data_IF_675108727423
#
_entry.id   IF_675108727423
#
_cell.length_a   1.000
_cell.length_b   1.000
_cell.length_c   1.000
_cell.angle_alpha   90.00
_cell.angle_beta   90.00
_cell.angle_gamma   90.00
#
_symmetry.space_group_name_H-M   'P 1'
#
loop_
_entity.id
_entity.type
_entity.pdbx_description
1 polymer ?
#
# COMPACT_ATOMS: atom_id res chain seq x y z
N UNK A 1 -28.86 37.12 37.32
CA UNK A 1 -27.56 36.51 36.26
C UNK A 1 -26.49 36.10 36.03
N UNK A 2 -26.21 34.52 36.10
CA UNK A 2 -24.82 33.95 36.31
C UNK A 2 -24.30 33.94 35.12
N UNK A 3 -23.62 35.05 34.56
CA UNK A 3 -22.87 34.50 33.25
C UNK A 3 -21.99 33.46 33.19
N UNK A 4 -22.40 32.35 33.01
CA UNK A 4 -21.57 31.20 32.68
C UNK A 4 -20.68 31.58 31.82
N UNK A 5 -19.35 31.83 32.66
CA UNK A 5 -18.07 31.71 31.76
C UNK A 5 -17.56 30.42 31.26
N UNK A 6 -17.82 30.84 29.90
CA UNK A 6 -16.92 29.64 28.92
C UNK A 6 -15.71 29.05 29.76
N UNK A 7 -15.65 27.95 29.65
CA UNK A 7 -14.02 27.58 30.10
C UNK A 7 -12.95 28.11 29.00
N UNK A 8 -12.11 28.39 29.17
CA UNK A 8 -11.11 29.20 28.23
C UNK A 8 -10.13 28.11 27.70
N UNK A 9 -10.87 26.93 27.12
CA UNK A 9 -9.97 25.71 26.55
C UNK A 9 -10.09 25.73 24.96
N UNK A 10 -10.44 27.08 24.50
CA UNK A 10 -10.37 27.24 23.03
C UNK A 10 -8.61 27.22 22.74
N UNK A 11 -8.17 26.50 22.19
CA UNK A 11 -7.12 26.72 21.41
C UNK A 11 -7.63 27.24 20.10
N UNK A 12 -7.22 28.52 19.83
CA UNK A 12 -7.81 29.44 18.64
C UNK A 12 -6.98 28.73 17.28
N UNK A 13 -5.95 27.71 17.29
CA UNK A 13 -5.28 27.00 16.68
C UNK A 13 -6.28 25.75 15.63
N UNK A 14 -6.71 25.32 16.50
CA UNK A 14 -7.97 24.12 16.64
C UNK A 14 -9.24 25.17 15.94
N UNK A 15 -9.56 26.02 16.05
CA UNK A 15 -10.96 26.57 16.05
C UNK A 15 -10.39 27.33 14.22
N UNK A 16 -9.10 27.60 13.88
CA UNK A 16 -8.83 28.48 12.80
C UNK A 16 -7.93 27.37 11.80
N UNK A 17 -7.78 25.94 12.40
CA UNK A 17 -7.44 25.01 11.29
C UNK A 17 -7.57 24.92 10.57
N UNK A 18 -8.95 24.64 10.54
CA UNK A 18 -9.56 24.26 9.02
C UNK A 18 -9.47 25.55 8.23
N UNK A 19 -9.36 26.09 7.68
CA UNK A 19 -9.61 27.81 7.70
C UNK A 19 -7.64 27.79 6.77
N UNK A 20 -7.13 27.55 7.53
CA UNK A 20 -5.48 27.53 7.69
C UNK A 20 -5.62 26.36 6.46
N UNK A 21 -6.15 25.31 6.59
CA UNK A 21 -5.83 24.45 6.24
C UNK A 21 -5.94 24.82 4.31
N UNK A 22 -7.61 25.37 4.20
CA UNK A 22 -7.57 25.59 2.97
C UNK A 22 -6.72 26.69 2.15
N UNK A 23 -6.03 27.71 3.12
CA UNK A 23 -5.43 28.73 2.52
C UNK A 23 -3.88 28.24 2.25
N UNK A 24 -3.30 26.46 3.09
CA UNK A 24 -2.23 26.26 2.79
C UNK A 24 -2.22 25.84 1.41
N UNK A 25 -0.67 26.76 1.17
CA UNK A 25 -0.61 26.46 -0.74
C UNK A 25 0.38 24.92 -0.37
N UNK A 26 0.11 23.82 -1.37
CA UNK A 26 1.10 22.86 -0.95
C UNK A 26 2.15 22.53 -1.93
N UNK A 27 3.41 21.96 -1.38
CA UNK A 27 5.00 22.32 -1.85
C UNK A 27 4.82 21.90 -2.79
N UNK A 28 5.33 22.48 -3.90
CA UNK A 28 5.83 21.34 -5.14
C UNK A 28 6.26 20.66 -5.52
N UNK A 29 6.23 19.59 -6.69
CA UNK A 29 6.87 18.65 -6.68
C UNK A 29 8.03 18.47 -6.97
N UNK A 30 8.58 19.18 -7.09
CA UNK A 30 10.45 19.05 -6.51
C UNK A 30 11.03 19.56 -5.77
N UNK A 31 9.77 20.36 -4.27
CA UNK A 31 10.29 20.62 -2.93
C UNK A 31 11.03 19.26 -2.09
N UNK A 32 11.54 19.22 -1.20
CA UNK A 32 12.62 18.14 -0.89
C UNK A 32 11.10 17.66 -0.02
N UNK A 33 11.47 16.46 -0.31
CA UNK A 33 10.58 15.14 -0.14
C UNK A 33 9.67 15.40 1.76
N UNK A 34 11.00 15.81 2.64
CA UNK A 34 10.26 15.81 3.91
C UNK A 34 9.33 17.21 3.97
N UNK A 35 9.82 18.30 3.70
CA UNK A 35 8.73 18.97 3.21
C UNK A 35 7.46 18.61 2.41
N UNK A 36 7.15 17.89 2.10
CA UNK A 36 6.02 17.55 1.29
C UNK A 36 5.63 16.34 2.24
N UNK A 37 5.98 15.84 2.78
CA UNK A 37 5.53 14.71 3.93
C UNK A 37 4.88 16.02 4.74
N UNK A 38 5.53 16.97 5.59
CA UNK A 38 5.29 17.40 6.53
C UNK A 38 3.97 18.97 6.12
N UNK A 39 3.77 18.60 4.51
CA UNK A 39 1.87 19.17 4.43
C UNK A 39 1.19 18.27 4.39
N UNK A 40 1.51 16.97 3.82
CA UNK A 40 0.40 16.05 4.48
C UNK A 40 0.20 15.70 5.64
N UNK A 41 0.75 15.85 6.71
CA UNK A 41 0.43 15.84 8.24
C UNK A 41 -0.13 17.42 8.50
N UNK A 42 -0.28 18.34 7.87
CA UNK A 42 -0.92 19.66 8.15
C UNK A 42 -2.05 18.81 7.78
N UNK A 43 -2.36 18.40 6.33
CA UNK A 43 -3.85 18.25 5.65
C UNK A 43 -4.21 17.47 6.69
N UNK A 44 -4.02 16.33 6.89
CA UNK A 44 -4.47 14.98 7.80
C UNK A 44 -5.06 15.47 8.73
N UNK A 45 -4.88 16.36 9.32
CA UNK A 45 -5.42 16.74 10.85
C UNK A 45 -6.48 17.39 10.70
N UNK A 46 -6.84 18.03 8.94
CA UNK A 46 -7.92 18.52 9.15
C UNK A 46 -9.09 18.05 8.36
N UNK A 47 -8.24 17.36 7.15
CA UNK A 47 -9.25 16.71 6.19
C UNK A 47 -8.41 15.17 5.61
N UNK A 48 -9.04 14.60 5.35
CA UNK A 48 -8.41 13.05 5.73
C UNK A 48 -8.38 12.65 4.37
N UNK A 49 -10.00 13.08 3.69
CA UNK A 49 -9.89 12.73 2.01
C UNK A 49 -8.75 13.26 1.24
N UNK A 50 -8.54 14.98 1.34
CA UNK A 50 -7.69 15.78 0.61
C UNK A 50 -6.25 15.14 1.33
N UNK A 51 -5.51 15.34 2.34
CA UNK A 51 -4.55 14.04 2.62
C UNK A 51 -4.70 13.01 2.04
N UNK A 52 -4.94 11.80 1.48
CA UNK A 52 -5.25 10.68 0.70
C UNK A 52 -4.80 10.67 -0.44
N UNK A 53 -5.44 11.64 -1.44
CA UNK A 53 -5.60 12.25 -2.51
C UNK A 53 -4.56 13.12 -2.40
N UNK A 54 -3.20 14.04 -2.04
CA UNK A 54 -1.97 14.27 -1.66
C UNK A 54 -1.36 13.27 -1.66
N UNK A 55 -1.55 12.64 -1.42
CA UNK A 55 -0.46 11.28 -0.68
C UNK A 55 -0.34 10.53 -1.88
N UNK A 56 -1.84 10.11 -2.70
CA UNK A 56 -1.35 9.47 -3.69
C UNK A 56 -0.74 9.85 -4.96
N UNK A 57 -1.13 11.12 -4.80
CA UNK A 57 -0.57 11.86 -6.26
C UNK A 57 0.74 12.62 -6.24
N UNK A 58 1.03 13.13 -4.86
CA UNK A 58 2.37 13.55 -5.10
C UNK A 58 3.34 13.17 -4.22
N UNK A 59 3.22 11.85 -2.96
CA UNK A 59 4.32 11.26 -1.84
C UNK A 59 4.42 9.99 -2.83
N UNK A 60 3.37 9.23 -2.47
CA UNK A 60 3.33 7.42 -2.85
C UNK A 60 4.65 7.39 -3.79
N UNK A 61 4.83 7.54 -4.49
CA UNK A 61 5.93 6.85 -6.29
C UNK A 61 7.43 7.29 -5.32
N UNK A 62 7.44 8.47 -4.81
CA UNK A 62 9.02 9.30 -4.12
C UNK A 62 9.52 8.21 -2.95
N UNK A 63 8.15 8.16 -2.28
CA UNK A 63 8.51 7.15 -0.87
C UNK A 63 8.51 5.99 -0.91
N UNK A 64 7.67 5.36 -2.04
CA UNK A 64 8.36 3.73 -2.84
C UNK A 64 9.77 4.01 -3.38
N UNK A 65 10.02 4.69 -4.24
CA UNK A 65 11.14 5.11 -4.39
C UNK A 65 12.88 5.57 -3.49
N UNK A 66 12.56 6.11 -2.57
CA UNK A 66 13.11 6.25 -1.30
C UNK A 66 13.30 5.31 -0.25
N UNK A 67 12.16 4.13 -0.48
CA UNK A 67 12.18 3.22 0.29
C UNK A 67 12.89 1.50 -0.50
N UNK A 68 12.89 1.79 -1.76
CA UNK A 68 13.53 1.18 -2.38
C UNK A 68 15.20 1.33 -2.12
N UNK A 69 15.75 2.80 -2.23
CA UNK A 69 17.05 3.55 -2.64
C UNK A 69 17.60 3.07 -1.33
N UNK A 70 16.74 3.34 -0.13
CA UNK A 70 17.29 2.72 1.57
C UNK A 70 17.62 0.89 1.41
N UNK A 71 17.02 0.07 0.94
CA UNK A 71 16.93 -1.28 0.81
C UNK A 71 16.17 -1.51 1.57
N UNK A 72 15.43 -2.83 0.94
CA UNK A 72 14.51 -3.45 1.60
C UNK A 72 15.07 -4.53 2.57
N UNK A 73 14.61 -4.53 3.74
CA UNK A 73 15.44 -5.26 4.88
C UNK A 73 14.83 -6.76 4.64
N UNK A 74 16.29 -7.05 4.65
CA UNK A 74 16.37 -8.74 4.94
C UNK A 74 16.53 -9.40 3.55
N UNK A 75 16.14 -8.14 2.68
CA UNK A 75 16.53 -8.51 0.53
C UNK A 75 17.68 -8.42 0.16
N UNK A 76 18.27 -8.79 -0.52
CA UNK A 76 19.86 -7.92 -1.08
C UNK A 76 19.52 -7.56 -2.17
N UNK A 77 20.24 -6.33 -3.15
CA UNK A 77 19.99 -5.48 -3.61
C UNK A 77 19.62 -6.65 -5.51
N UNK A 78 20.29 -7.55 -5.33
CA UNK A 78 20.76 -8.45 -6.42
C UNK A 78 19.29 -9.26 -6.43
N UNK A 79 18.70 -9.80 -5.31
CA UNK A 79 17.72 -10.42 -5.24
C UNK A 79 16.36 -9.93 -5.76
N UNK A 80 16.44 -8.24 -5.09
CA UNK A 80 15.56 -7.63 -5.34
C UNK A 80 15.00 -7.38 -6.70
N UNK A 81 16.26 -6.97 -7.76
CA UNK A 81 16.20 -6.87 -9.08
C UNK A 81 16.07 -7.82 -9.74
N UNK A 82 15.92 -9.21 -9.20
CA UNK A 82 15.39 -10.92 -10.04
C UNK A 82 13.42 -10.62 -9.75
N UNK A 83 12.91 -9.91 -8.83
CA UNK A 83 11.38 -10.11 -8.23
C UNK A 83 10.55 -9.47 -9.82
N UNK A 84 10.20 -9.51 -10.33
CA UNK A 84 9.61 -9.55 -11.70
C UNK A 84 7.81 -9.73 -11.68
N UNK A 85 7.77 -10.54 -10.81
CA UNK A 85 6.24 -10.99 -10.13
C UNK A 85 5.96 -10.71 -9.24
N UNK A 86 4.86 -10.09 -9.01
CA UNK A 86 4.07 -9.98 -7.28
C UNK A 86 3.21 -10.77 -7.60
N UNK A 87 2.65 -11.33 -6.28
CA UNK A 87 1.23 -11.63 -6.27
C UNK A 87 0.87 -10.27 -4.96
N UNK A 88 -0.21 -9.90 -4.95
CA UNK A 88 -0.83 -9.18 -4.31
C UNK A 88 -2.34 -9.06 -3.71
N UNK A 89 -2.77 -8.23 -3.14
CA UNK A 89 -4.29 -8.12 -3.09
C UNK A 89 -5.05 -6.52 -2.89
N UNK A 90 -6.42 -6.89 -3.95
CA UNK A 90 -6.97 -5.14 -4.17
C UNK A 90 -7.58 -5.12 -2.76
N UNK A 91 -7.29 -4.70 -1.36
CA UNK A 91 -8.32 -4.20 -0.53
C UNK A 91 -8.58 -3.17 -0.32
N UNK A 92 -9.60 -2.87 0.51
CA UNK A 92 -10.62 -1.41 0.46
C UNK A 92 -9.43 -0.41 0.67
N UNK A 93 -8.32 -0.43 1.22
CA UNK A 93 -7.47 0.65 1.17
C UNK A 93 -6.27 0.09 0.33
N UNK A 94 -6.14 0.14 -1.30
CA UNK A 94 -5.58 0.36 -2.33
C UNK A 94 -3.99 0.12 -2.02
N UNK A 95 -3.54 1.57 -1.22
CA UNK A 95 -2.50 2.14 -0.85
C UNK A 95 -1.45 1.43 -0.54
N UNK A 96 -1.64 0.36 -0.03
CA UNK A 96 -0.27 -0.93 0.58
C UNK A 96 0.10 -1.59 -0.67
N UNK A 97 -1.13 -1.95 -1.47
CA UNK A 97 -0.57 -2.71 -2.64
C UNK A 97 0.20 -2.28 -3.03
N UNK A 98 -0.55 -0.60 -4.19
CA UNK A 98 -0.06 0.36 -4.89
C UNK A 98 1.44 1.07 -5.14
N UNK A 99 1.79 0.63 -3.55
CA UNK A 99 3.25 0.76 -2.48
C UNK A 99 4.47 0.37 -3.14
N UNK A 100 3.94 -1.21 -2.61
CA UNK A 100 4.60 -2.32 -3.35
C UNK A 100 4.83 -2.47 -4.60
N UNK A 101 3.53 -2.61 -5.49
CA UNK A 101 3.97 -2.06 -7.33
C UNK A 101 5.02 -0.90 -7.47
N UNK A 102 4.81 -0.19 -7.01
CA UNK A 102 5.66 1.27 -6.93
C UNK A 102 7.35 0.66 -6.65
N UNK A 103 7.22 -0.29 -5.44
CA UNK A 103 8.61 -0.07 -5.12
C UNK A 103 9.44 -1.77 -5.66
N UNK A 104 8.59 -2.04 -6.14
CA UNK A 104 9.12 -3.66 -7.36
C UNK A 104 9.26 -3.50 -8.60
N UNK A 105 8.10 -2.24 -9.05
CA UNK A 105 7.87 -2.16 -10.66
C UNK A 105 7.81 -3.50 -11.49
N UNK A 106 6.62 -4.75 -11.23
CA UNK A 106 6.89 -5.69 -11.39
C UNK A 106 6.54 -6.07 -13.22
N UNK A 107 6.98 -7.11 -13.84
CA UNK A 107 6.57 -7.26 -14.78
C UNK A 107 5.10 -7.67 -14.87
N UNK A 108 4.72 -8.65 -13.98
CA UNK A 108 3.39 -9.44 -14.07
C UNK A 108 2.78 -9.46 -12.34
N UNK A 109 1.81 -9.33 -12.27
CA UNK A 109 0.98 -9.16 -11.21
C UNK A 109 0.06 -10.34 -11.12
N UNK A 110 -0.24 -10.84 -10.31
CA UNK A 110 -1.47 -11.76 -9.66
C UNK A 110 -2.20 -11.23 -8.90
N UNK A 111 -3.74 -10.50 -9.03
CA UNK A 111 -4.32 -9.91 -8.45
C UNK A 111 -5.64 -10.24 -7.92
N UNK A 112 -5.49 -10.42 -6.74
CA UNK A 112 -6.66 -10.98 -5.79
C UNK A 112 -7.55 -9.83 -5.37
N UNK A 113 -8.86 -10.09 -5.21
CA UNK A 113 -9.73 -9.19 -5.42
C UNK A 113 -11.11 -9.57 -4.69
N UNK A 114 -11.97 -9.18 -3.33
CA UNK A 114 -13.16 -9.56 -3.28
C UNK A 114 -13.84 -8.97 -3.88
N UNK A 115 -14.99 -9.23 -4.03
CA UNK A 115 -16.62 -8.42 -4.92
C UNK A 115 -16.71 -6.94 -3.68
N UNK A 116 -16.32 -6.68 -2.66
CA UNK A 116 -16.52 -5.90 -1.76
C UNK A 116 -15.55 -4.43 -2.29
N UNK A 117 -14.16 -4.97 -2.70
CA UNK A 117 -13.49 -4.64 -3.42
C UNK A 117 -13.12 -4.32 -4.64
N UNK A 118 -14.12 -4.91 -5.39
CA UNK A 118 -14.55 -4.82 -6.90
C UNK A 118 -14.41 -3.81 -7.72
N UNK A 119 -15.74 -3.19 -7.22
CA UNK A 119 -16.33 -1.60 -7.61
C UNK A 119 -15.43 -0.49 -7.51
N UNK A 120 -14.42 -0.93 -6.52
CA UNK A 120 -13.89 0.82 -6.26
C UNK A 120 -12.10 0.37 -6.11
N UNK A 121 -11.47 -0.70 -5.48
CA UNK A 121 -9.95 -1.26 -5.05
C UNK A 121 -9.67 -1.29 -6.29
N UNK A 122 -10.00 -2.30 -6.94
CA UNK A 122 -9.72 -2.87 -7.95
C UNK A 122 -9.58 -1.80 -8.90
N UNK A 123 -10.42 -1.23 -9.76
CA UNK A 123 -10.51 -0.43 -10.70
C UNK A 123 -9.30 0.48 -10.55
N UNK A 124 -9.30 1.24 -9.35
CA UNK A 124 -8.41 1.94 -8.97
C UNK A 124 -6.88 1.67 -8.91
N UNK A 125 -6.76 0.36 -8.90
CA UNK A 125 -4.98 -0.92 -9.24
C UNK A 125 -4.77 -0.79 -10.55
N UNK A 126 -5.93 -0.95 -11.06
CA UNK A 126 -5.91 -1.34 -12.80
C UNK A 126 -5.67 -0.23 -13.39
N UNK A 127 -6.31 1.60 -12.55
CA UNK A 127 -6.02 2.24 -13.44
C UNK A 127 -4.68 2.73 -13.37
N UNK A 128 -4.06 2.96 -12.27
CA UNK A 128 -2.82 2.85 -11.47
C UNK A 128 -1.90 1.96 -12.46
N UNK A 129 -2.02 1.12 -12.42
CA UNK A 129 -0.94 0.20 -13.31
C UNK A 129 -1.26 0.37 -14.52
N UNK A 130 -1.92 0.88 -15.47
CA UNK A 130 -2.67 0.66 -16.94
C UNK A 130 -1.95 2.30 -17.10
N UNK A 131 -1.75 3.57 -16.02
CA UNK A 131 -1.23 4.58 -16.02
C UNK A 131 0.44 4.76 -16.26
N UNK A 132 0.93 3.35 -16.29
CA UNK A 132 2.72 3.15 -16.05
C UNK A 132 3.12 3.45 -17.97
N UNK A 133 4.29 3.71 -17.53
CA UNK A 133 4.63 3.78 -19.43
C UNK A 133 5.04 2.46 -20.19
N UNK A 134 5.11 1.05 -18.95
CA UNK A 134 4.89 -0.35 -19.24
C UNK A 134 4.10 -1.27 -18.46
N UNK A 135 2.60 -0.82 -18.78
CA UNK A 135 1.93 -1.67 -17.60
C UNK A 135 2.73 -3.22 -17.68
N UNK A 136 2.28 -3.93 -16.69
CA UNK A 136 2.24 -5.11 -16.24
C UNK A 136 1.31 -6.36 -16.64
N UNK A 137 1.86 -7.62 -17.25
CA UNK A 137 0.69 -8.46 -17.20
C UNK A 137 -0.20 -8.55 -15.89
N UNK A 138 -1.54 -8.03 -15.71
CA UNK A 138 -2.19 -8.68 -14.33
C UNK A 138 -3.44 -9.77 -14.82
N UNK A 139 -3.05 -10.51 -14.01
CA UNK A 139 -4.43 -12.37 -14.12
C UNK A 139 -4.51 -11.63 -12.64
N UNK A 140 -6.18 -11.31 -13.15
CA UNK A 140 -7.17 -10.88 -11.62
C UNK A 140 -8.00 -12.33 -10.99
N UNK A 141 -7.77 -12.39 -9.82
CA UNK A 141 -8.80 -13.65 -9.61
C UNK A 141 -9.67 -13.00 -8.16
N UNK A 142 -11.29 -13.34 -8.67
CA UNK A 142 -11.91 -13.07 -7.38
C UNK A 142 -11.47 -13.97 -5.92
N UNK A 143 -11.80 -13.74 -4.97
CA UNK A 143 -11.63 -14.60 -3.48
C UNK A 143 -13.20 -14.20 -2.87
N UNK A 144 -13.89 -15.44 -3.16
CA UNK A 144 -15.29 -15.04 -2.60
C UNK A 144 -15.65 -15.13 -1.36
N UNK A 145 -14.43 -15.23 -0.47
CA UNK A 145 -13.88 -14.72 1.33
C UNK A 145 -15.28 -15.70 1.95
N UNK A 146 -15.66 -16.48 1.28
CA UNK A 146 -16.69 -17.83 2.01
C UNK A 146 -16.49 -18.53 3.12
N UNK A 147 -14.38 -18.54 3.49
CA UNK A 147 -14.16 -19.33 4.74
C UNK A 147 -14.30 -20.94 4.24
N UNK A 148 -14.61 -21.27 3.06
CA UNK A 148 -15.19 -22.54 2.09
C UNK A 148 -13.40 -22.76 1.47
N UNK A 149 -13.32 -24.49 1.97
CA UNK A 149 -12.09 -25.21 1.17
C UNK A 149 -11.85 -25.04 -0.19
N UNK A 150 -13.66 -24.88 -1.02
CA UNK A 150 -13.48 -24.25 -2.52
C UNK A 150 -12.70 -23.12 -2.72
N UNK A 151 -12.94 -22.12 -1.87
CA UNK A 151 -12.30 -21.08 -2.46
C UNK A 151 -10.65 -20.99 -1.70
N UNK A 152 -10.40 -21.68 -1.06
CA UNK A 152 -9.03 -21.98 -0.60
C UNK A 152 -8.36 -23.06 -1.44
N UNK A 153 -8.94 -23.79 -2.40
CA UNK A 153 -8.24 -24.56 -3.38
C UNK A 153 -8.00 -23.62 -4.31
N UNK A 154 -8.80 -22.43 -5.12
CA UNK A 154 -8.72 -21.62 -5.75
C UNK A 154 -7.52 -20.78 -5.95
N UNK A 155 -7.71 -20.34 -4.66
CA UNK A 155 -6.14 -19.60 -4.40
C UNK A 155 -5.17 -20.85 -4.76
N UNK A 156 -5.10 -21.64 -3.98
CA UNK A 156 -3.94 -22.38 -4.14
C UNK A 156 -3.51 -22.99 -5.24
N UNK A 157 -4.23 -23.13 -5.81
CA UNK A 157 -4.44 -23.37 -7.55
C UNK A 157 -3.62 -22.16 -8.72
N UNK A 158 -4.43 -20.71 -8.52
CA UNK A 158 -3.96 -19.69 -9.41
C UNK A 158 -2.80 -19.59 -9.05
N UNK A 159 -2.37 -19.80 -7.86
CA UNK A 159 -0.76 -19.21 -7.20
C UNK A 159 0.08 -20.14 -7.63
N UNK A 160 -0.24 -21.53 -6.91
CA UNK A 160 0.96 -22.56 -7.96
C UNK A 160 0.57 -22.41 -9.83
N UNK A 161 -0.33 -22.08 -10.42
CA UNK A 161 -0.15 -21.85 -11.93
C UNK A 161 0.49 -20.43 -11.91
N UNK A 162 0.60 -19.79 -11.51
CA UNK A 162 1.59 -18.49 -11.79
C UNK A 162 2.52 -18.93 -11.17
N UNK A 163 3.11 -19.28 -10.01
CA UNK A 163 4.32 -18.76 -9.98
C UNK A 163 5.44 -20.28 -10.87
N UNK A 164 4.28 -21.45 -11.23
CA UNK A 164 4.94 -22.80 -11.84
C UNK A 164 4.93 -21.79 -13.27
N UNK A 165 3.98 -20.97 -14.38
CA UNK A 165 4.59 -20.10 -15.02
C UNK A 165 5.68 -18.93 -15.30
N UNK A 166 6.32 -18.40 -14.33
CA UNK A 166 6.45 -17.52 -13.85
C UNK A 166 8.10 -17.56 -13.01
N UNK A 167 8.37 -18.69 -12.12
CA UNK A 167 9.46 -18.72 -11.59
C UNK A 167 8.90 -18.48 -10.13
N UNK A 168 9.94 -19.30 -8.94
CA UNK A 168 8.88 -19.20 -7.90
C UNK A 168 10.07 -18.29 -7.51
N UNK A 169 11.42 -18.34 -7.99
CA UNK A 169 12.77 -17.30 -7.47
C UNK A 169 12.62 -16.07 -7.92
N UNK A 170 11.63 -15.84 -8.67
CA UNK A 170 11.50 -14.04 -9.42
C UNK A 170 10.54 -13.47 -9.03
N UNK A 171 9.39 -14.41 -8.00
CA UNK A 171 8.33 -14.08 -7.19
C UNK A 171 8.27 -13.46 -6.04
N UNK A 172 7.30 -12.16 -5.86
CA UNK A 172 7.41 -11.89 -4.70
C UNK A 172 5.71 -11.73 -4.26
N UNK A 173 5.37 -11.87 -3.03
CA UNK A 173 4.23 -12.02 -2.50
C UNK A 173 4.10 -10.88 -1.52
N UNK A 174 3.01 -9.90 -1.61
CA UNK A 174 3.02 -8.50 -0.95
C UNK A 174 2.18 -9.58 0.53
N UNK A 175 2.32 -9.49 1.26
CA UNK A 175 1.48 -9.98 2.67
C UNK A 175 0.72 -8.61 3.39
N UNK A 176 0.96 -7.16 2.93
CA UNK A 176 0.36 -6.37 3.45
C UNK A 176 -0.95 -6.06 3.49
N UNK A 177 -1.68 -6.10 2.27
CA UNK A 177 -3.21 -6.13 2.13
C UNK A 177 -3.60 -7.81 2.11
N UNK A 178 -4.95 -7.72 2.05
CA UNK A 178 -6.06 -8.77 2.07
C UNK A 178 -6.24 -9.12 3.49
N UNK A 179 -7.43 -10.07 3.48
CA UNK A 179 -8.01 -10.77 4.45
C UNK A 179 -6.79 -12.11 5.03
N UNK A 180 -6.91 -11.82 6.57
CA UNK A 180 -5.58 -13.10 7.09
C UNK A 180 -5.92 -14.41 6.63
N UNK A 181 -6.97 -15.12 6.53
CA UNK A 181 -7.38 -15.76 5.92
C UNK A 181 -6.73 -16.28 5.06
N UNK A 182 -6.63 -15.52 3.77
CA UNK A 182 -6.00 -15.41 2.25
C UNK A 182 -5.09 -15.06 2.58
N UNK A 183 -3.94 -14.88 3.05
CA UNK A 183 -2.71 -14.74 3.39
C UNK A 183 -2.39 -16.23 3.90
N UNK A 184 -2.87 -16.53 5.07
CA UNK A 184 -2.69 -17.69 5.53
C UNK A 184 -2.50 -19.01 4.67
N UNK A 185 -3.72 -18.60 3.62
CA UNK A 185 -3.83 -19.98 2.65
C UNK A 185 -2.37 -20.07 1.83
N UNK A 186 -2.13 -18.54 1.08
CA UNK A 186 -1.31 -18.24 0.53
C UNK A 186 -0.41 -18.63 1.23
N UNK A 187 0.65 -18.59 2.15
CA UNK A 187 1.45 -19.11 3.15
C UNK A 187 1.83 -20.29 2.77
N UNK A 188 0.75 -21.26 3.24
CA UNK A 188 0.36 -22.58 2.59
C UNK A 188 0.84 -22.87 1.38
N UNK A 189 0.33 -22.33 0.39
CA UNK A 189 0.46 -22.47 -1.14
C UNK A 189 1.77 -22.68 -2.33
N UNK A 190 2.49 -20.83 -1.14
CA UNK A 190 3.76 -21.04 -2.11
C UNK A 190 4.82 -21.78 -1.64
N UNK A 191 5.26 -21.81 -2.98
CA UNK A 191 6.57 -22.38 -2.37
C UNK A 191 7.79 -21.85 -1.33
N UNK A 192 9.08 -22.73 -1.00
CA UNK A 192 9.31 -21.39 -0.44
C UNK A 192 10.16 -20.24 -0.79
N UNK A 193 11.02 -20.58 -2.56
CA UNK A 193 11.78 -20.00 -2.84
C UNK A 193 10.76 -18.05 -3.32
N UNK A 194 9.85 -18.45 -3.28
CA UNK A 194 8.97 -16.95 -3.58
C UNK A 194 9.28 -16.14 -1.96
N UNK A 195 9.33 -14.86 -2.26
CA UNK A 195 9.95 -13.91 -1.49
C UNK A 195 8.78 -12.87 -0.69
N UNK A 196 8.44 -13.82 0.52
CA UNK A 196 7.38 -13.48 0.90
C UNK A 196 7.35 -11.54 1.67
N UNK A 197 6.88 -10.23 1.13
CA UNK A 197 7.31 -9.15 1.17
C UNK A 197 6.09 -8.48 2.54
N UNK A 198 6.47 -7.66 3.69
CA UNK A 198 5.51 -6.33 4.17
C UNK A 198 5.50 -5.61 4.09
N UNK A 199 4.79 -4.71 3.93
CA UNK A 199 4.90 -2.77 4.07
C UNK A 199 4.48 -2.80 5.74
N UNK A 200 5.45 -1.93 6.14
CA UNK A 200 5.56 -1.76 7.78
C UNK A 200 5.05 -0.23 7.36
N UNK A 201 4.08 0.02 7.69
CA UNK A 201 3.90 1.62 8.43
C UNK A 201 4.32 1.80 9.37
N UNK A 202 4.83 2.93 9.85
CA UNK A 202 5.38 3.53 10.89
C UNK A 202 3.88 4.72 11.17
N UNK A 203 3.46 4.48 12.84
CA UNK A 203 2.31 5.18 13.42
C UNK A 203 3.37 6.05 14.54
N UNK A 204 2.63 6.83 15.07
CA UNK A 204 3.14 8.14 16.05
C UNK A 204 2.30 8.32 16.52
N UNK A 205 1.45 9.05 17.96
CA UNK A 205 0.23 9.37 18.28
C UNK A 205 -0.84 9.20 17.25
N UNK A 206 -1.10 7.98 16.73
CA UNK A 206 -1.64 7.55 16.11
C UNK A 206 -1.80 7.97 14.66
N UNK A 207 -1.13 8.64 14.11
CA UNK A 207 -0.57 9.52 12.76
C UNK A 207 0.02 8.55 12.32
N UNK A 208 -0.43 8.45 10.79
CA UNK A 208 0.50 8.05 10.18
C UNK A 208 2.29 8.62 9.53
N UNK A 209 3.45 8.01 9.52
CA UNK A 209 4.50 9.09 9.57
C UNK A 209 5.01 8.44 7.80
N UNK A 210 4.78 9.53 6.98
CA UNK A 210 5.08 9.21 5.46
C UNK A 210 6.69 9.57 5.78
N UNK A 211 7.56 8.66 4.79
CA UNK A 211 9.00 9.01 4.63
C UNK A 211 9.45 7.70 5.71
N UNK A 212 8.73 7.22 6.69
CA UNK A 212 9.66 6.14 7.86
C UNK A 212 8.84 4.45 7.07
N UNK A 213 7.89 4.72 6.47
CA UNK A 213 7.54 3.40 5.42
C UNK A 213 8.78 2.30 5.52
N UNK A 214 8.49 0.62 5.90
CA UNK A 214 9.82 -0.03 5.20
C UNK A 214 9.15 -0.81 4.81
N UNK A 215 9.22 -1.35 3.63
CA UNK A 215 9.06 -2.69 3.05
C UNK A 215 10.54 -4.26 4.07
N UNK A 216 10.12 -5.00 4.40
CA UNK A 216 10.91 -5.97 4.52
C UNK A 216 10.17 -7.69 4.09
N UNK A 217 11.57 -8.51 3.89
CA UNK A 217 11.06 -9.73 3.89
C UNK A 217 11.24 -10.39 5.04
N UNK A 218 9.82 -11.25 5.07
CA UNK A 218 9.49 -11.85 5.98
C UNK A 218 10.64 -13.75 5.67
N UNK A 219 10.77 -13.86 7.08
CA UNK A 219 11.13 -15.30 6.86
C UNK A 219 9.88 -15.94 7.16
N UNK A 220 9.78 -17.34 6.43
CA UNK A 220 8.59 -18.24 6.44
C UNK A 220 9.23 -19.17 7.42
N UNK A 221 8.72 -18.94 8.38
CA UNK A 221 8.34 -20.59 9.52
C UNK A 221 8.52 -21.75 9.37
#
# INVERSE_FOLDING_TARGET
MSIKTFKKDYNPENALGPYLAELDIPPSLNAPLEERCQYYHRIMDFDRNRGREYYSKNLQKDLAKACVEKGIQGLKKEELEKLENLITFASFNPEGAMFTLLALNPKRVLLFYTKESEEKALPQILDFLNSWERPPEVDQVLYENRDTYEDDQIVSQRVREFVKKHGPDRTAWDITPGPKDFNLVLTWALPPEVTPLYLCHHWKDRRFQPGKEKIRKIFKI
#
